data_IF_014923491491
#
_entry.id   IF_014923491491
#
_cell.length_a   1.000
_cell.length_b   1.000
_cell.length_c   1.000
_cell.angle_alpha   90.00
_cell.angle_beta   90.00
_cell.angle_gamma   90.00
#
_symmetry.space_group_name_H-M   'P 1'
#
loop_
_entity.id
_entity.type
_entity.pdbx_description
1 polymer ?
#
# COMPACT_ATOMS: atom_id res chain seq x y z
N UNK A 1 13.86 22.33 -5.89
CA UNK A 1 14.16 21.50 -7.05
C UNK A 1 13.77 21.90 -8.21
N UNK A 2 14.68 22.63 -9.24
CA UNK A 2 13.85 23.01 -10.47
C UNK A 2 13.98 21.81 -11.44
N UNK A 3 12.44 20.91 -11.23
CA UNK A 3 12.05 19.82 -12.51
C UNK A 3 12.56 20.54 -13.71
N UNK A 4 13.74 20.30 -14.27
CA UNK A 4 13.80 20.52 -15.89
C UNK A 4 12.72 20.23 -17.16
N UNK A 5 12.13 20.89 -17.84
CA UNK A 5 11.19 20.94 -18.64
C UNK A 5 11.57 19.88 -19.50
N UNK A 6 12.86 19.39 -19.81
CA UNK A 6 13.32 18.13 -20.13
C UNK A 6 12.75 16.98 -19.77
N UNK A 7 12.69 16.44 -18.22
CA UNK A 7 12.28 15.50 -17.40
C UNK A 7 10.81 15.05 -18.16
N UNK A 8 10.44 16.38 -18.31
CA UNK A 8 8.74 15.51 -18.72
C UNK A 8 8.45 15.45 -19.81
N UNK A 9 10.02 15.77 -21.12
CA UNK A 9 9.52 15.31 -22.22
C UNK A 9 10.07 13.95 -22.22
N UNK A 10 11.10 13.56 -21.48
CA UNK A 10 11.47 11.63 -21.14
C UNK A 10 10.53 10.95 -20.64
N UNK A 11 9.20 11.77 -19.84
CA UNK A 11 8.29 11.27 -19.28
C UNK A 11 7.29 11.03 -20.14
N UNK A 12 7.54 11.85 -21.82
CA UNK A 12 6.33 11.43 -22.81
C UNK A 12 6.43 10.50 -23.37
N UNK A 13 7.35 9.50 -23.49
CA UNK A 13 7.58 8.62 -24.11
C UNK A 13 7.41 7.64 -23.36
N UNK A 14 7.40 7.70 -21.90
CA UNK A 14 7.21 6.30 -21.52
C UNK A 14 6.20 6.39 -20.20
N UNK A 15 5.00 7.28 -20.52
CA UNK A 15 3.52 7.90 -19.84
C UNK A 15 3.25 6.60 -19.16
N UNK A 16 3.06 5.44 -19.64
CA UNK A 16 2.34 4.35 -19.19
C UNK A 16 2.78 3.95 -17.96
N UNK A 17 4.05 2.91 -17.94
CA UNK A 17 4.68 3.12 -16.91
C UNK A 17 4.65 4.17 -15.35
N UNK A 18 4.86 5.47 -15.90
CA UNK A 18 5.16 6.16 -14.83
C UNK A 18 3.20 6.19 -14.22
N UNK A 19 2.44 6.52 -15.02
CA UNK A 19 0.60 6.46 -14.19
C UNK A 19 0.67 4.78 -13.73
N UNK A 20 1.00 4.05 -14.08
CA UNK A 20 0.96 2.98 -12.93
C UNK A 20 1.81 2.78 -11.76
N UNK A 21 2.82 3.37 -11.79
CA UNK A 21 3.44 3.47 -10.15
C UNK A 21 2.70 4.33 -9.55
N UNK A 22 2.41 5.47 -9.82
CA UNK A 22 1.66 6.73 -9.36
C UNK A 22 0.59 5.75 -9.14
N UNK A 23 -0.03 5.27 -9.59
CA UNK A 23 -1.56 4.05 -9.37
C UNK A 23 -1.16 3.52 -7.98
N UNK A 24 0.16 2.79 -7.81
CA UNK A 24 0.36 1.87 -7.12
C UNK A 24 0.82 2.34 -5.61
N UNK A 25 1.87 3.46 -6.03
CA UNK A 25 1.84 4.32 -5.00
C UNK A 25 0.79 4.99 -3.96
N UNK A 26 -0.31 5.40 -4.96
CA UNK A 26 -1.74 5.31 -4.05
C UNK A 26 -1.95 4.25 -3.19
N UNK A 27 -2.46 2.75 -4.26
CA UNK A 27 -3.13 2.16 -3.15
C UNK A 27 -2.08 1.23 -2.18
N UNK A 28 -0.66 1.45 -2.42
CA UNK A 28 0.30 1.22 -1.74
C UNK A 28 0.01 2.15 0.00
N UNK A 29 -0.45 3.40 -0.30
CA UNK A 29 -0.62 4.16 0.34
C UNK A 29 -2.04 3.93 1.50
N UNK A 30 -3.11 3.57 0.46
CA UNK A 30 -4.17 3.14 0.97
C UNK A 30 -4.33 2.29 1.79
N UNK A 31 -3.26 1.45 1.78
CA UNK A 31 -3.38 -0.43 2.09
C UNK A 31 -2.38 -0.05 3.71
N UNK A 32 -1.75 0.91 3.64
CA UNK A 32 -0.89 1.29 5.02
C UNK A 32 -1.98 1.86 5.82
N UNK A 33 -2.88 2.99 5.54
CA UNK A 33 -3.87 3.13 6.24
C UNK A 33 -4.60 2.37 7.01
N UNK A 34 -5.16 1.45 6.21
CA UNK A 34 -6.22 0.62 6.35
C UNK A 34 -5.73 -0.46 7.09
N UNK A 35 -4.48 -1.29 7.13
CA UNK A 35 -3.51 -1.69 8.19
C UNK A 35 -3.51 -1.02 9.35
N UNK A 36 -2.93 0.22 9.53
CA UNK A 36 -3.37 0.50 11.09
C UNK A 36 -4.47 0.77 11.50
N UNK A 37 -5.59 1.02 10.50
CA UNK A 37 -7.22 0.93 11.14
C UNK A 37 -7.46 -0.77 11.84
N UNK A 38 -7.01 -1.62 11.02
CA UNK A 38 -7.41 -3.12 12.01
C UNK A 38 -6.08 -3.40 12.78
N UNK A 39 -4.84 -2.98 12.99
CA UNK A 39 -4.26 -2.77 14.11
C UNK A 39 -4.72 -2.57 15.12
N UNK A 40 -5.42 -1.37 15.24
CA UNK A 40 -6.19 -0.48 16.74
C UNK A 40 -7.05 -1.23 16.41
N UNK A 41 -7.81 -1.95 15.72
CA UNK A 41 -9.33 -2.91 15.96
C UNK A 41 -8.53 -4.15 16.61
N UNK A 42 -7.78 -4.58 16.03
CA UNK A 42 -7.05 -5.70 16.66
C UNK A 42 -6.60 -5.53 17.79
N UNK A 43 -5.97 -4.57 18.70
CA UNK A 43 -5.35 -4.05 19.68
C UNK A 43 -6.42 -3.71 20.49
N UNK A 44 -7.82 -3.16 20.27
CA UNK A 44 -9.09 -2.80 21.34
C UNK A 44 -9.90 -4.25 21.41
N UNK A 45 -10.18 -5.26 20.48
CA UNK A 45 -10.42 -6.40 20.57
C UNK A 45 -10.04 -7.47 21.42
N UNK A 46 -8.36 -7.43 21.47
CA UNK A 46 -7.91 -8.30 22.36
C UNK A 46 -7.75 -8.23 23.79
N UNK A 47 -7.34 -6.88 23.74
CA UNK A 47 -7.05 -6.34 24.96
C UNK A 47 -7.60 -5.91 26.03
N UNK A 48 -9.14 -4.61 25.18
CA UNK A 48 -9.95 -3.55 25.91
C UNK A 48 -10.71 -4.57 26.32
N UNK A 49 -11.57 -4.93 24.90
CA UNK A 49 -12.66 -5.98 24.96
C UNK A 49 -12.73 -7.33 25.57
N UNK A 50 -11.28 -7.85 25.28
CA UNK A 50 -11.07 -9.18 25.57
C UNK A 50 -11.74 -10.00 25.10
N UNK A 51 -12.25 -9.84 23.51
CA UNK A 51 -12.83 -11.20 22.93
C UNK A 51 -11.82 -11.89 23.07
N UNK A 52 -12.91 -12.91 22.68
CA UNK A 52 -12.87 -14.83 21.99
C UNK A 52 -11.89 -14.34 20.88
N UNK A 53 -10.79 -15.69 20.70
CA UNK A 53 -10.06 -15.60 19.38
C UNK A 53 -10.52 -15.56 17.99
N UNK A 54 -12.11 -15.89 18.17
CA UNK A 54 -12.14 -16.12 16.57
C UNK A 54 -12.91 -15.11 16.24
N UNK A 55 -12.93 -13.72 17.46
CA UNK A 55 -13.24 -12.06 16.31
C UNK A 55 -11.91 -11.92 15.75
N UNK A 56 -10.23 -12.12 16.23
CA UNK A 56 -9.62 -11.36 16.22
C UNK A 56 -9.35 -12.18 14.21
N UNK A 57 -9.64 -13.29 14.14
CA UNK A 57 -8.98 -14.08 12.67
C UNK A 57 -9.17 -13.12 11.52
N UNK A 58 -10.03 -12.36 11.45
CA UNK A 58 -11.12 -12.13 10.22
C UNK A 58 -9.65 -10.53 10.51
N UNK A 59 -9.63 -9.55 11.35
CA UNK A 59 -9.43 -8.29 11.34
C UNK A 59 -7.61 -8.80 11.04
N UNK A 60 -6.94 -9.94 11.50
CA UNK A 60 -5.78 -10.50 11.70
C UNK A 60 -5.56 -10.74 9.98
N UNK A 61 -6.59 -11.25 9.60
CA UNK A 61 -6.60 -12.30 7.76
C UNK A 61 -6.61 -11.20 7.23
N UNK A 62 -7.71 -9.83 7.35
CA UNK A 62 -7.34 -8.89 6.21
C UNK A 62 -5.87 -7.86 6.42
N UNK A 63 -5.59 -7.92 7.67
CA UNK A 63 -4.28 -7.15 8.45
C UNK A 63 -2.91 -7.89 7.28
N UNK A 64 -3.30 -9.01 7.89
CA UNK A 64 -2.26 -10.19 6.57
C UNK A 64 -1.93 -10.07 4.94
N UNK A 65 -3.46 -10.18 5.03
CA UNK A 65 -3.67 -10.01 3.51
C UNK A 65 -3.25 -8.57 2.71
N UNK A 66 -3.48 -7.19 3.00
CA UNK A 66 -3.33 -6.09 3.10
C UNK A 66 -1.31 -5.36 3.31
N UNK A 67 -0.97 -6.38 4.23
CA UNK A 67 0.49 -6.48 4.12
C UNK A 67 0.94 -6.80 3.29
N UNK A 68 0.52 -8.11 2.40
CA UNK A 68 1.23 -8.52 1.06
C UNK A 68 0.91 -8.40 -0.07
N UNK A 69 -0.63 -7.90 -0.35
CA UNK A 69 -0.49 -6.55 -1.33
C UNK A 69 0.09 -5.06 -1.75
N UNK A 70 0.50 -4.91 -0.61
CA UNK A 70 1.51 -3.60 -0.31
C UNK A 70 2.46 -4.00 -0.60
N UNK A 71 3.18 -4.80 0.04
CA UNK A 71 4.59 -5.44 -0.60
C UNK A 71 4.47 -6.05 -2.06
N UNK A 72 3.67 -6.24 -2.53
CA UNK A 72 3.56 -6.40 -4.33
C UNK A 72 3.48 -5.25 -4.80
N UNK A 73 2.54 -4.27 -4.86
CA UNK A 73 2.73 -3.11 -5.28
C UNK A 73 3.13 -2.20 -5.01
N UNK A 74 4.03 -2.29 -3.94
CA UNK A 74 5.89 -1.10 -3.93
C UNK A 74 6.88 -1.90 -5.00
N UNK A 75 6.68 -3.75 -4.67
CA UNK A 75 7.98 -4.31 -5.28
C UNK A 75 7.73 -3.89 -7.14
N UNK A 76 6.30 -4.04 -7.82
CA UNK A 76 6.24 -3.63 -8.86
C UNK A 76 6.01 -2.12 -9.88
N UNK A 77 6.02 -1.20 -8.53
CA UNK A 77 6.20 -0.16 -8.76
C UNK A 77 7.64 0.52 -8.76
N UNK A 78 8.52 -0.07 -8.05
CA UNK A 78 9.97 -0.35 -7.94
C UNK A 78 10.53 -0.85 -9.28
N UNK A 79 9.88 -2.14 -9.71
CA UNK A 79 10.17 -2.91 -11.15
C UNK A 79 9.97 -2.37 -12.30
N UNK A 80 8.66 -1.73 -12.27
CA UNK A 80 8.66 -0.66 -13.53
C UNK A 80 9.28 0.68 -13.42
N UNK A 81 9.06 1.38 -12.40
CA UNK A 81 10.21 2.70 -12.21
C UNK A 81 11.54 2.30 -13.12
N UNK A 82 12.33 1.17 -12.55
CA UNK A 82 13.94 0.87 -13.34
C UNK A 82 13.92 -0.25 -14.27
N UNK A 83 12.63 0.11 -15.10
CA UNK A 83 12.50 -0.39 -16.77
C UNK A 83 12.99 1.09 -17.45
#
# INVERSE_FOLDING_TARGET
MNIDRRLFQLLKEERTPFIFSIIAGILAATMLVAQAYYLSQIIDSAFIQKSGMERLFLPLGLFALFSIFRMAFNWFSHTEANR
#
